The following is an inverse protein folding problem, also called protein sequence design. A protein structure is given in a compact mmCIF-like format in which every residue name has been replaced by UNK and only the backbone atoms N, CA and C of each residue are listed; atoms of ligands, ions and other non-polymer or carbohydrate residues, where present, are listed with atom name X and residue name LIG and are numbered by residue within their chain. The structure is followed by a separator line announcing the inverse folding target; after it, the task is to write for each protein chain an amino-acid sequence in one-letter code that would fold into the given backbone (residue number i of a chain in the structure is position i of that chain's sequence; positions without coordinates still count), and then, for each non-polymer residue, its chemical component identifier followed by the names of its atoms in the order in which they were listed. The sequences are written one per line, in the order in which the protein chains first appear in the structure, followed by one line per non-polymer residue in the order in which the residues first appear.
data_IF_958507900782
#
_entry.id   IF_958507900782
#
_cell.length_a   1.000
_cell.length_b   1.000
_cell.length_c   1.000
_cell.angle_alpha   90.00
_cell.angle_beta   90.00
_cell.angle_gamma   90.00
#
_symmetry.space_group_name_H-M   'P 1'
#
loop_
_entity.id
_entity.type
_entity.pdbx_description
1 polymer ?
#
# COMPACT_ATOMS: atom_id res chain seq x y z
N UNK A 1 -16.56 -12.67 4.94
CA UNK A 1 -15.90 -12.32 3.66
C UNK A 1 -16.20 -10.88 3.30
N UNK A 2 -14.88 -10.30 2.86
CA UNK A 2 -14.91 -8.69 2.79
C UNK A 2 -15.22 -8.96 1.35
N UNK A 3 -16.49 -7.87 0.63
CA UNK A 3 -16.42 -7.57 -0.49
C UNK A 3 -15.63 -6.31 -0.47
N UNK A 4 -15.34 -6.10 -2.19
CA UNK A 4 -14.05 -5.15 -2.78
C UNK A 4 -15.17 -3.96 -2.91
N UNK A 5 -14.74 -2.65 -1.89
CA UNK A 5 -15.66 -1.67 -1.88
C UNK A 5 -14.83 -0.95 -3.18
N UNK A 6 -15.72 0.13 -4.04
CA UNK A 6 -15.21 0.92 -4.95
C UNK A 6 -13.83 1.53 -4.68
N UNK A 7 -13.54 1.91 -5.65
CA UNK A 7 -12.22 3.15 -5.29
C UNK A 7 -13.24 4.95 -4.59
N UNK A 8 -14.60 5.20 -5.22
CA UNK A 8 -15.45 5.70 -4.80
C UNK A 8 -15.76 5.77 -3.58
N UNK A 9 -16.73 4.71 -2.69
CA UNK A 9 -16.74 4.51 -1.46
C UNK A 9 -15.25 4.58 -0.98
N UNK A 10 -14.25 3.80 -0.81
CA UNK A 10 -12.60 4.02 -0.12
C UNK A 10 -12.46 5.69 -0.38
N UNK A 11 -12.68 6.79 -1.54
CA UNK A 11 -11.94 7.52 -1.25
C UNK A 11 -12.95 9.20 -0.02
N UNK A 12 -14.44 8.57 0.13
CA UNK A 12 -14.92 9.32 1.14
C UNK A 12 -14.97 9.11 2.46
N UNK A 13 -14.42 7.75 2.79
CA UNK A 13 -14.10 6.82 4.03
C UNK A 13 -12.87 7.00 4.81
N UNK A 14 -13.09 7.44 6.16
CA UNK A 14 -11.93 7.25 7.06
C UNK A 14 -10.84 7.83 6.39
N UNK A 15 -10.95 9.24 6.08
CA UNK A 15 -9.93 10.28 5.36
C UNK A 15 -9.57 11.06 6.38
N UNK A 16 -9.34 10.94 8.28
CA UNK A 16 -8.87 11.52 8.83
C UNK A 16 -7.28 10.16 9.26
N UNK A 17 -7.79 9.26 9.00
CA UNK A 17 -7.17 7.76 9.50
C UNK A 17 -5.95 7.91 8.56
N UNK A 18 -6.41 7.73 7.52
CA UNK A 18 -5.84 7.85 5.51
C UNK A 18 -4.84 8.85 5.93
N UNK A 19 -5.02 9.92 5.69
CA UNK A 19 -4.23 11.09 5.91
C UNK A 19 -2.78 11.23 6.85
N UNK A 20 -3.94 10.24 8.37
CA UNK A 20 -2.37 10.17 9.28
C UNK A 20 -1.29 9.32 9.12
N UNK A 21 -2.04 8.03 8.63
CA UNK A 21 -1.20 7.37 8.03
C UNK A 21 -0.37 7.43 7.08
N UNK A 22 -0.40 7.62 6.11
CA UNK A 22 0.25 8.80 4.97
C UNK A 22 1.09 9.77 5.32
N UNK A 23 1.19 10.46 6.44
CA UNK A 23 1.91 11.58 6.52
C UNK A 23 3.14 10.78 7.62
N UNK A 24 2.53 9.45 8.29
CA UNK A 24 3.39 8.73 9.53
C UNK A 24 4.28 8.02 7.64
N UNK A 25 3.39 7.12 7.00
CA UNK A 25 4.30 6.30 5.86
C UNK A 25 5.42 7.11 5.20
N UNK A 26 5.41 9.03 4.75
CA UNK A 26 6.04 9.47 4.27
C UNK A 26 7.09 9.62 4.83
N UNK A 27 7.28 9.78 6.15
CA UNK A 27 8.76 9.51 7.01
C UNK A 27 9.88 8.76 6.39
N UNK A 28 9.60 7.80 5.91
CA UNK A 28 10.36 6.93 5.68
C UNK A 28 10.79 7.33 4.62
N UNK A 29 10.28 7.60 3.77
CA UNK A 29 10.85 8.58 2.34
C UNK A 29 11.65 9.22 2.10
N UNK A 30 13.14 9.30 1.64
CA UNK A 30 14.27 10.27 1.57
C UNK A 30 14.36 10.61 0.07
N UNK A 31 15.31 11.23 -0.42
CA UNK A 31 15.80 11.64 -1.24
C UNK A 31 16.42 10.64 -2.58
N UNK A 32 16.56 10.48 -3.39
CA UNK A 32 16.29 9.43 -4.04
C UNK A 32 16.76 7.66 -4.22
N UNK A 33 15.31 7.82 -3.35
CA UNK A 33 14.59 6.49 -3.45
C UNK A 33 13.61 5.91 -4.55
N UNK A 34 13.94 5.24 -4.86
CA UNK A 34 12.66 4.18 -5.73
C UNK A 34 11.79 3.66 -5.09
N UNK A 35 9.96 4.42 -4.81
CA UNK A 35 9.28 3.50 -3.82
C UNK A 35 7.82 3.10 -4.66
N UNK A 36 7.50 2.10 -4.39
CA UNK A 36 6.50 1.66 -4.67
C UNK A 36 5.30 2.03 -4.48
N UNK A 37 4.10 2.61 -4.71
CA UNK A 37 2.98 3.11 -3.73
C UNK A 37 1.37 2.21 -4.37
N UNK A 38 1.30 1.20 -3.71
CA UNK A 38 -0.04 0.61 -4.30
C UNK A 38 -1.00 0.99 -4.41
N UNK A 39 -2.08 0.08 -5.31
CA UNK A 39 -3.08 0.85 -5.48
C UNK A 39 -3.75 1.16 -4.08
N UNK A 40 -4.41 2.61 -3.55
CA UNK A 40 -4.97 2.65 -2.75
C UNK A 40 -5.73 4.12 -2.52
N UNK A 41 -6.26 4.26 -2.03
CA UNK A 41 -6.45 6.22 -1.57
C UNK A 41 -5.61 6.20 0.21
N UNK A 42 -4.89 5.58 0.27
CA UNK A 42 -3.86 5.81 1.49
C UNK A 42 -2.71 5.90 1.31
N UNK A 43 -2.30 5.23 0.02
CA UNK A 43 -1.08 5.47 -0.84
C UNK A 43 -1.35 6.98 -1.71
N UNK A 44 -2.07 7.27 -2.16
CA UNK A 44 -2.77 8.57 -2.95
C UNK A 44 -2.26 9.21 -2.14
N UNK A 45 -3.07 9.11 -0.63
CA UNK A 45 -2.86 10.25 0.35
C UNK A 45 -1.32 10.76 0.78
N UNK A 46 -0.37 9.74 0.39
CA UNK A 46 1.26 9.87 0.54
C UNK A 46 1.87 11.60 -0.25
N UNK A 47 1.25 11.54 -1.64
CA UNK A 47 1.12 12.95 -2.23
C UNK A 47 1.51 13.88 -1.83
N UNK A 48 0.95 15.20 -0.91
CA UNK A 48 1.48 16.15 -0.82
C UNK A 48 2.39 16.06 0.57
N UNK A 49 2.60 15.17 1.05
CA UNK A 49 3.67 14.84 2.12
C UNK A 49 4.95 14.61 1.32
N UNK A 50 5.10 14.08 -0.05
CA UNK A 50 6.52 14.07 -0.67
C UNK A 50 6.73 15.03 -1.45
N UNK A 51 6.10 16.28 -1.33
CA UNK A 51 6.83 17.30 -2.27
C UNK A 51 7.95 17.64 -2.51
N UNK A 52 8.48 17.66 -1.19
CA UNK A 52 9.62 18.36 -0.67
C UNK A 52 11.21 16.94 -1.10
N UNK A 53 10.60 15.96 -1.57
CA UNK A 53 11.56 14.80 -1.55
C UNK A 53 11.83 15.03 -3.04
N UNK A 54 13.85 14.78 -3.36
CA UNK A 54 14.19 15.30 -4.66
C UNK A 54 15.05 13.69 -5.08
N UNK A 55 14.59 13.81 -6.18
CA UNK A 55 14.91 12.53 -7.28
C UNK A 55 14.25 11.55 -6.70
N UNK A 56 13.36 11.57 -6.43
CA UNK A 56 12.37 10.60 -6.28
C UNK A 56 11.72 9.61 -7.26
N UNK A 57 11.64 8.48 -7.26
CA UNK A 57 11.22 7.49 -8.39
C UNK A 57 10.27 7.17 -7.94
N UNK A 58 9.01 7.36 -8.60
CA UNK A 58 7.44 6.56 -7.86
C UNK A 58 7.09 5.92 -9.15
N UNK A 59 7.01 4.28 -8.44
CA UNK A 59 6.44 3.08 -8.95
C UNK A 59 4.76 3.34 -8.39
N UNK A 60 3.79 2.35 -9.28
CA UNK A 60 2.49 2.75 -9.03
C UNK A 60 1.96 1.87 -9.90
N UNK A 61 1.11 1.15 -9.43
CA UNK A 61 -0.47 0.05 -10.26
C UNK A 61 -1.54 1.25 -10.12
N UNK A 62 -1.56 2.21 -9.65
CA UNK A 62 -2.52 2.97 -9.37
C UNK A 62 -2.86 4.18 -10.43
N UNK A 63 -3.86 4.25 -11.15
CA UNK A 63 -3.91 5.27 -12.66
C UNK A 63 -4.23 6.45 -11.48
N UNK A 64 -5.22 6.70 -10.45
CA UNK A 64 -4.74 7.98 -9.57
C UNK A 64 -3.92 8.14 -9.26
N UNK A 65 -3.13 7.41 -8.49
CA UNK A 65 -1.89 8.01 -7.74
C UNK A 65 -1.27 8.35 -8.92
N UNK A 66 -0.76 8.02 -9.82
CA UNK A 66 -0.06 8.42 -11.47
C UNK A 66 -0.78 10.08 -11.62
N UNK A 67 -2.15 9.86 -11.71
CA UNK A 67 -2.65 11.14 -12.15
C UNK A 67 -2.27 11.98 -11.16
N UNK A 68 -2.09 12.10 -9.48
CA UNK A 68 -1.70 13.09 -8.74
C UNK A 68 -0.10 12.88 -8.59
N UNK A 69 0.90 12.39 -9.35
CA UNK A 69 1.81 12.50 -9.54
C UNK A 69 2.41 13.30 -10.99
N UNK A 70 1.55 13.47 -11.73
CA UNK A 70 2.11 14.31 -13.18
C UNK A 70 2.20 15.71 -12.69
N UNK A 71 1.98 16.59 -12.16
CA UNK A 71 2.67 17.76 -11.42
C UNK A 71 3.34 17.98 -10.51
N UNK A 72 4.29 16.76 -10.05
CA UNK A 72 4.91 16.73 -9.03
C UNK A 72 6.10 17.42 -9.31
N UNK A 73 6.68 18.20 -9.09
CA UNK A 73 8.01 19.42 -9.26
C UNK A 73 9.52 18.34 -9.99
N UNK A 74 10.04 17.18 -9.12
CA UNK A 74 10.73 16.61 -9.61
C UNK A 74 10.90 14.92 -9.53
N UNK A 75 9.87 14.38 -9.05
CA UNK A 75 9.60 12.86 -9.50
C UNK A 75 9.25 12.52 -10.42
N UNK A 76 10.23 11.62 -11.18
CA UNK A 76 9.91 10.08 -12.02
C UNK A 76 9.15 9.55 -11.46
N UNK A 77 8.47 8.90 -12.57
CA UNK A 77 7.56 8.32 -12.43
C UNK A 77 6.88 7.24 -13.42
N UNK A 78 7.11 5.92 -12.80
CA UNK A 78 6.67 4.65 -13.89
C UNK A 78 5.32 4.35 -13.50
N UNK A 79 4.69 4.04 -14.31
CA UNK A 79 2.99 3.89 -14.29
C UNK A 79 3.13 1.87 -14.83
N UNK A 80 3.19 1.31 -13.82
CA UNK A 80 2.86 -0.53 -13.73
C UNK A 80 1.79 -1.00 -14.87
N UNK A 81 2.22 -1.25 -15.98
CA UNK A 81 0.72 -1.23 -16.99
C UNK A 81 0.24 -2.68 -16.26
N UNK A 82 -1.09 -3.34 -17.42
CA UNK A 82 -1.50 -4.45 -17.15
C UNK A 82 -3.10 -4.21 -17.40
N UNK A 83 -3.62 -5.15 -16.83
CA UNK A 83 -5.31 -5.46 -17.10
C UNK A 83 -5.44 -4.29 -16.42
N UNK A 84 -6.24 -3.53 -16.65
CA UNK A 84 -7.62 -2.30 -15.85
C UNK A 84 -8.40 -3.11 -14.88
N UNK A 85 -8.44 -2.91 -13.64
CA UNK A 85 -9.23 -3.41 -12.70
C UNK A 85 -10.19 -1.71 -12.68
N UNK A 86 -11.26 -1.52 -13.36
CA UNK A 86 -12.32 -0.42 -13.01
C UNK A 86 -12.91 -0.14 -12.12
N UNK A 87 -12.73 -0.77 -11.08
CA UNK A 87 -13.75 -0.24 -9.73
C UNK A 87 -12.66 0.04 -8.67
N UNK A 88 -11.77 -0.65 -9.12
CA UNK A 88 -10.83 0.33 -8.03
C UNK A 88 -9.48 1.49 -8.65
N UNK A 89 -9.49 1.07 -10.35
CA UNK A 89 -8.57 2.39 -11.29
C UNK A 89 -7.25 2.02 -10.97
N UNK A 90 -6.90 0.31 -11.47
CA UNK A 90 -6.10 -0.53 -10.83
C UNK A 90 -5.40 -1.15 -11.71
N UNK A 91 -4.18 -1.39 -12.50
CA UNK A 91 -3.73 -2.24 -13.12
C UNK A 91 -3.43 -3.38 -12.46
N UNK A 92 -3.95 -4.23 -12.69
CA UNK A 92 -3.48 -5.76 -12.17
C UNK A 92 -3.08 -7.17 -13.15
N UNK A 93 -2.50 -8.19 -12.63
CA UNK A 93 -2.89 -9.86 -12.91
C UNK A 93 -1.19 -9.72 -13.60
N UNK A 94 -1.13 -10.50 -14.21
CA UNK A 94 0.44 -11.01 -14.60
C UNK A 94 1.89 -10.33 -15.41
N UNK A 95 0.90 -9.44 -16.20
CA UNK A 95 1.77 -8.04 -16.89
C UNK A 95 2.02 -7.21 -15.85
N UNK A 96 1.13 -6.93 -14.84
CA UNK A 96 1.50 -5.93 -13.72
C UNK A 96 2.76 -6.56 -12.98
N UNK A 97 2.87 -8.07 -12.40
CA UNK A 97 3.80 -8.79 -11.93
C UNK A 97 5.17 -8.32 -12.82
N UNK A 98 5.23 -8.98 -13.70
CA UNK A 98 6.12 -9.04 -14.86
C UNK A 98 7.08 -7.50 -15.04
N UNK A 99 6.04 -6.43 -14.99
CA UNK A 99 6.44 -5.22 -14.41
C UNK A 99 7.64 -5.15 -13.38
N UNK A 100 7.10 -5.13 -12.08
CA UNK A 100 7.25 -5.04 -10.93
C UNK A 100 8.33 -6.03 -10.74
N UNK A 101 8.42 -6.95 -11.54
CA UNK A 101 9.86 -8.09 -10.92
C UNK A 101 11.26 -7.46 -11.87
N UNK A 102 11.32 -6.66 -12.68
CA UNK A 102 11.93 -5.93 -13.45
C UNK A 102 12.14 -4.54 -12.53
N UNK A 103 12.23 -4.46 -11.56
CA UNK A 103 12.47 -3.52 -10.51
C UNK A 103 13.05 -3.79 -9.58
N UNK A 104 14.10 -2.99 -8.84
CA UNK A 104 14.27 -2.87 -7.63
C UNK A 104 14.11 -1.85 -6.43
N UNK A 105 13.34 -1.66 -5.72
CA UNK A 105 12.73 -0.91 -4.97
C UNK A 105 13.44 -0.87 -3.28
N UNK A 106 13.15 0.56 -2.91
CA UNK A 106 13.88 0.95 -1.54
C UNK A 106 12.32 0.27 -0.59
N UNK A 107 11.43 1.23 -1.34
CA UNK A 107 10.05 0.75 0.20
C UNK A 107 9.17 0.30 -1.15
N UNK A 108 8.39 -0.62 -0.82
CA UNK A 108 7.08 -1.15 -0.67
C UNK A 108 5.85 -0.78 0.16
N UNK A 109 5.15 0.17 -0.20
CA UNK A 109 4.03 0.68 0.82
C UNK A 109 2.40 -0.28 0.20
N UNK A 110 2.19 -1.13 0.86
CA UNK A 110 1.10 -1.77 0.71
C UNK A 110 -0.17 -1.47 1.03
N UNK A 111 -1.16 -1.44 0.28
CA UNK A 111 -1.98 -1.24 0.63
C UNK A 111 -3.13 -2.60 1.13
N UNK A 112 -4.61 -2.29 1.64
CA UNK A 112 -5.08 -3.75 2.34
C UNK A 112 -6.26 -3.30 1.95
N UNK A 113 -7.57 -4.15 1.77
CA UNK A 113 -8.91 -4.31 2.25
C UNK A 113 -9.12 -5.06 3.40
N UNK A 114 -8.44 -6.02 3.79
CA UNK A 114 -8.78 -6.51 5.07
C UNK A 114 -7.13 -7.44 5.43
N UNK A 115 -6.91 -7.47 6.54
CA UNK A 115 -5.75 -7.58 7.27
C UNK A 115 -5.82 -8.41 9.02
N UNK A 116 -5.05 -8.83 9.22
CA UNK A 116 -5.09 -9.25 10.74
C UNK A 116 -3.63 -10.08 10.76
N UNK A 117 -3.11 -10.62 12.28
CA UNK A 117 -2.07 -11.46 11.96
C UNK A 117 -1.85 -12.77 11.60
N UNK A 118 -3.24 -13.20 11.66
CA UNK A 118 -3.65 -14.93 11.41
C UNK A 118 -3.72 -15.15 9.86
N UNK A 119 -4.43 -14.05 9.19
CA UNK A 119 -4.47 -14.19 7.96
C UNK A 119 -3.73 -13.32 7.16
N UNK A 120 -3.28 -12.73 7.91
CA UNK A 120 -2.23 -11.05 6.84
C UNK A 120 -2.81 -10.62 6.02
N UNK A 121 -2.19 -10.13 4.78
CA UNK A 121 -2.91 -9.17 3.90
C UNK A 121 -3.85 -10.07 2.76
N UNK A 122 -5.18 -9.87 3.15
CA UNK A 122 -6.18 -10.71 2.32
C UNK A 122 -6.90 -9.21 0.98
N UNK A 123 -7.79 -9.93 0.23
CA UNK A 123 -7.93 -9.20 -0.85
C UNK A 123 -9.00 -10.23 -1.56
N UNK A 124 -10.30 -9.78 -1.62
CA UNK A 124 -11.64 -10.59 -3.14
C UNK A 124 -10.96 -10.94 -4.19
N UNK A 125 -10.41 -10.02 -4.62
CA UNK A 125 -9.53 -10.07 -6.22
C UNK A 125 -8.51 -10.63 -6.37
N UNK A 126 -8.36 -12.10 -6.77
CA UNK A 126 -7.31 -12.71 -7.01
C UNK A 126 -6.35 -12.04 -7.93
N UNK A 127 -6.21 -11.26 -9.00
CA UNK A 127 -5.34 -10.65 -9.63
C UNK A 127 -4.45 -9.82 -8.94
N UNK A 128 -5.31 -9.37 -7.56
CA UNK A 128 -4.16 -8.22 -6.91
C UNK A 128 -3.51 -8.99 -6.65
N UNK A 129 -3.46 -10.14 -5.92
CA UNK A 129 -2.27 -10.96 -5.24
C UNK A 129 -0.53 -10.75 -6.29
N UNK A 130 -0.93 -10.95 -6.86
CA UNK A 130 0.05 -11.00 -8.05
C UNK A 130 1.10 -9.80 -7.77
N UNK A 131 0.20 -8.92 -8.02
CA UNK A 131 0.92 -7.14 -7.69
C UNK A 131 1.95 -7.13 -6.80
N UNK A 132 0.90 -7.22 -5.48
CA UNK A 132 1.36 -7.32 -4.14
C UNK A 132 2.52 -8.25 -3.81
N UNK A 133 2.54 -9.45 -4.24
CA UNK A 133 3.76 -10.06 -4.18
C UNK A 133 4.85 -9.48 -4.84
N UNK A 134 4.74 -9.78 -6.28
CA UNK A 134 5.73 -8.59 -7.02
C UNK A 134 6.31 -7.20 -6.45
N UNK A 135 5.66 -6.61 -5.96
CA UNK A 135 6.12 -5.69 -4.85
C UNK A 135 6.76 -5.68 -3.91
N UNK A 136 6.78 -6.81 -3.25
CA UNK A 136 7.14 -7.31 -1.68
C UNK A 136 8.27 -7.65 -2.47
N UNK A 137 8.94 -8.69 -3.37
CA UNK A 137 9.74 -9.17 -3.37
C UNK A 137 10.84 -8.62 -4.44
N UNK A 138 10.00 -7.18 -4.80
CA UNK A 138 11.34 -6.45 -5.62
C UNK A 138 11.88 -5.42 -4.16
N UNK A 139 11.45 -5.06 -3.14
CA UNK A 139 11.27 -3.95 -2.57
C UNK A 139 12.57 -4.23 -1.11
N UNK A 140 13.36 -3.82 -0.81
CA UNK A 140 14.22 -3.94 0.39
C UNK A 140 13.59 -4.08 1.54
N UNK A 141 12.48 -3.27 1.40
CA UNK A 141 11.94 -3.06 2.98
C UNK A 141 10.00 -3.02 2.25
N UNK A 142 9.14 -3.90 2.76
CA UNK A 142 7.92 -3.69 2.69
C UNK A 142 6.67 -3.00 3.75
N UNK A 143 5.78 -2.05 3.49
CA UNK A 143 5.51 -1.53 4.58
C UNK A 143 3.94 -1.71 4.66
N UNK A 144 3.07 -2.32 5.20
CA UNK A 144 1.35 -1.94 5.01
C UNK A 144 1.34 -0.53 5.65
N UNK A 145 0.24 -0.28 4.95
CA UNK A 145 -0.59 1.25 5.48
C UNK A 145 -2.21 1.34 5.22
N UNK A 146 -2.50 1.11 6.35
CA UNK A 146 -3.70 -0.05 6.15
C UNK A 146 -4.22 0.85 7.93
N UNK A 147 -5.53 1.60 7.38
CA UNK A 147 -6.20 1.85 8.89
C UNK A 147 -7.41 0.62 9.48
N UNK A 148 -7.25 1.00 10.66
CA UNK A 148 -7.88 -0.16 11.95
C UNK A 148 -8.53 -0.45 11.49
N UNK A 149 -10.25 0.06 11.04
CA UNK A 149 -11.34 -0.51 10.29
C UNK A 149 -11.51 -1.37 9.69
N UNK A 150 -9.86 -2.06 8.93
CA UNK A 150 -9.89 -3.34 8.15
C UNK A 150 -9.42 -4.07 8.98
N UNK A 151 -8.59 -4.15 10.15
CA UNK A 151 -7.88 -4.96 11.18
C UNK A 151 -8.98 -5.87 11.18
N UNK A 152 -8.76 -7.43 11.90
CA UNK A 152 -9.55 -8.53 11.91
C UNK A 152 -11.01 -9.39 10.93
N UNK A 153 -10.67 -8.31 9.86
CA UNK A 153 -11.18 -8.22 8.82
C UNK A 153 -10.20 -9.46 7.68
N UNK A 154 -10.96 -10.45 7.10
CA UNK A 154 -9.93 -11.30 5.83
C UNK A 154 -11.24 -11.47 4.58
N UNK A 155 -10.80 -11.35 3.70
CA UNK A 155 -11.11 -11.65 2.23
C UNK A 155 -10.53 -13.18 1.84
N UNK A 156 -11.07 -13.61 0.40
CA UNK A 156 -10.87 -15.01 0.00
C UNK A 156 -9.77 -15.27 -0.29
N UNK A 157 -8.75 -14.25 -0.92
CA UNK A 157 -7.59 -14.72 -1.30
C UNK A 157 -6.14 -14.18 -0.22
N UNK A 158 -5.16 -14.80 -0.19
CA UNK A 158 -4.28 -14.33 1.01
C UNK A 158 -2.95 -13.84 -0.02
N UNK A 159 -3.00 -12.11 -0.03
CA UNK A 159 -1.85 -11.72 -0.98
C UNK A 159 -0.18 -11.96 -0.14
N UNK A 160 -0.50 -11.87 1.11
CA UNK A 160 0.81 -11.53 1.72
C UNK A 160 0.48 -12.36 3.50
N UNK A 161 1.58 -12.97 3.70
CA UNK A 161 1.79 -13.21 5.18
C UNK A 161 2.01 -11.83 6.18
N UNK A 162 1.88 -11.37 7.03
CA UNK A 162 2.02 -10.05 7.65
C UNK A 162 3.47 -10.21 8.45
N UNK A 163 4.31 -11.35 8.43
CA UNK A 163 5.48 -11.53 8.64
C UNK A 163 6.56 -11.42 7.50
N UNK A 164 5.71 -10.97 5.90
CA UNK A 164 6.52 -10.71 5.04
C UNK A 164 6.88 -9.28 4.72
N UNK A 165 5.80 -8.06 6.01
CA UNK A 165 6.12 -6.92 6.40
C UNK A 165 7.26 -6.77 7.36
N UNK A 166 7.62 -5.62 7.23
CA UNK A 166 8.51 -5.05 8.42
C UNK A 166 8.36 -4.10 8.76
N UNK A 167 6.89 -3.47 8.65
CA UNK A 167 6.59 -2.47 9.15
C UNK A 167 4.37 -2.39 9.24
N UNK A 168 3.49 -2.37 9.79
CA UNK A 168 2.67 -1.70 10.12
C UNK A 168 2.26 -0.69 10.33
N UNK A 169 1.93 0.36 9.76
CA UNK A 169 1.50 1.51 9.95
C UNK A 169 0.11 1.88 9.93
N UNK A 170 -0.61 2.19 11.04
CA UNK A 170 -2.01 2.35 11.03
C UNK A 170 -2.66 3.64 11.68
N UNK A 171 -3.92 4.20 12.03
CA UNK A 171 -4.18 4.76 13.18
C UNK A 171 -4.26 4.21 14.49
N UNK A 172 -4.69 5.58 15.27
CA UNK A 172 -4.83 5.28 16.34
C UNK A 172 -5.83 4.37 17.01
N UNK A 173 -6.83 4.13 16.34
CA UNK A 173 -7.75 2.74 16.64
C UNK A 173 -7.31 1.32 16.60
N UNK A 174 -6.27 0.98 16.32
CA UNK A 174 -6.51 0.02 16.59
C UNK A 174 -6.03 -0.44 18.29
N UNK A 175 -6.77 -2.12 18.34
CA UNK A 175 -6.70 -2.58 19.77
C UNK A 175 -5.27 -2.74 20.16
N UNK A 176 -4.91 -2.08 21.42
CA UNK A 176 -3.53 -2.50 21.64
C UNK A 176 -3.23 -4.46 22.30
N UNK A 177 -4.04 -4.73 22.64
CA UNK A 177 -3.85 -6.30 22.55
C UNK A 177 -3.10 -6.69 20.74
N UNK A 178 -3.87 -5.92 20.17
CA UNK A 178 -3.46 -6.49 18.53
C UNK A 178 -2.03 -5.46 18.14
N UNK A 179 -2.07 -4.74 18.51
CA UNK A 179 -0.45 -4.05 18.55
C UNK A 179 0.74 -4.83 19.14
N UNK A 180 0.18 -5.28 20.59
CA UNK A 180 1.39 -5.85 21.11
C UNK A 180 1.32 -7.43 20.47
N UNK A 181 0.65 -8.24 20.11
CA UNK A 181 0.74 -9.36 19.29
C UNK A 181 1.72 -9.36 18.00
N UNK A 182 1.38 -8.13 17.31
CA UNK A 182 2.02 -8.01 15.67
C UNK A 182 2.88 -7.55 16.23
N UNK A 183 3.54 -6.64 17.16
CA UNK A 183 4.80 -6.40 17.73
C UNK A 183 5.39 -8.20 18.13
N UNK A 184 5.15 -8.79 18.92
CA UNK A 184 5.65 -10.00 19.02
C UNK A 184 5.74 -10.89 18.48
N UNK A 185 5.12 -10.60 17.16
CA UNK A 185 5.36 -11.52 15.92
C UNK A 185 6.88 -10.75 15.03
N UNK A 186 7.57 -9.97 15.77
CA UNK A 186 8.33 -9.54 15.40
C UNK A 186 8.23 -8.12 14.09
N UNK A 187 6.84 -7.43 13.89
CA UNK A 187 6.93 -6.67 12.94
C UNK A 187 6.21 -5.17 13.37
N UNK A 188 7.51 -4.32 13.11
CA UNK A 188 6.87 -3.20 13.74
C UNK A 188 5.86 -2.63 13.81
N UNK A 189 4.85 -1.63 15.01
CA UNK A 189 3.44 -1.25 14.48
C UNK A 189 3.99 0.28 14.73
N UNK A 190 3.24 1.07 13.82
CA UNK A 190 3.36 2.37 14.14
C UNK A 190 1.82 3.05 13.79
N UNK A 191 1.61 3.31 15.50
CA UNK A 191 -0.12 4.19 15.32
C UNK A 191 0.44 5.69 15.30
N UNK A 192 -0.30 6.21 13.94
CA UNK A 192 -0.10 7.70 13.51
C UNK A 192 -1.63 8.09 14.52
#
# INVERSE_FOLDING_TARGET
LVLEPSRAEKATSEIAEKTAIARAASRLVRDTMTIYLDAGTTAQAMRPFLEHVNDLTVVTNDIATVQAFLDHPSADLISVGGRVDRTNLSTIGRLTRLTLAELSLDLAFISSSSWDLGHGVTTPVEAKVEAKRAAVEAAERAVLIADSSKYGRFAKYRALRLAELAEVITDGALPDGAAHAITAAGIEVVRA
#
